data_IF_120864838667
#
_entry.id   IF_120864838667
#
_cell.length_a   1.000
_cell.length_b   1.000
_cell.length_c   1.000
_cell.angle_alpha   90.00
_cell.angle_beta   90.00
_cell.angle_gamma   90.00
#
_symmetry.space_group_name_H-M   'P 1'
#
loop_
_entity.id
_entity.type
_entity.pdbx_description
1 polymer ?
#
# COMPACT_ATOMS: atom_id res chain seq x y z
N UNK A 1 -14.86 15.71 60.74
CA UNK A 1 -14.78 14.20 59.52
C UNK A 1 -15.27 13.67 58.70
N UNK A 2 -16.76 14.24 58.34
CA UNK A 2 -17.37 14.43 56.82
C UNK A 2 -16.58 14.74 55.71
N UNK A 3 -16.08 16.04 55.95
CA UNK A 3 -15.55 16.67 54.92
C UNK A 3 -14.53 15.89 54.13
N UNK A 4 -13.65 15.31 54.82
CA UNK A 4 -12.57 14.64 54.20
C UNK A 4 -13.64 13.48 53.71
N UNK A 5 -14.46 12.74 53.69
CA UNK A 5 -15.31 11.76 52.90
C UNK A 5 -15.61 11.86 51.28
N UNK A 6 -16.11 13.68 51.49
CA UNK A 6 -17.08 14.51 50.21
C UNK A 6 -15.73 14.62 49.54
N UNK A 7 -14.73 15.02 50.06
CA UNK A 7 -13.17 15.43 48.98
C UNK A 7 -12.76 14.73 48.18
N UNK A 8 -12.75 13.05 48.87
CA UNK A 8 -12.35 11.82 48.59
C UNK A 8 -13.33 11.40 47.63
N UNK A 9 -14.50 11.66 47.70
CA UNK A 9 -15.23 11.13 46.74
C UNK A 9 -15.23 12.00 45.77
N UNK A 10 -15.00 13.00 45.60
CA UNK A 10 -15.61 14.12 44.59
C UNK A 10 -13.73 13.89 43.90
N UNK A 11 -13.16 13.49 43.91
CA UNK A 11 -11.66 13.09 43.40
C UNK A 11 -11.79 11.60 42.61
N UNK A 12 -12.47 11.02 43.69
CA UNK A 12 -12.46 9.28 42.41
C UNK A 12 -13.24 9.40 41.56
N UNK A 13 -14.56 11.08 41.67
CA UNK A 13 -15.35 11.17 40.85
C UNK A 13 -14.71 11.83 39.25
N UNK A 14 -13.70 13.04 40.04
CA UNK A 14 -12.99 13.65 38.70
C UNK A 14 -12.08 12.59 38.12
N UNK A 15 -11.54 11.77 38.79
CA UNK A 15 -10.44 10.50 37.95
C UNK A 15 -11.14 9.99 37.67
N UNK A 16 -12.35 9.53 37.40
CA UNK A 16 -13.17 8.34 36.72
C UNK A 16 -13.38 8.80 35.71
N UNK A 17 -14.30 10.40 35.78
CA UNK A 17 -14.42 10.99 34.59
C UNK A 17 -13.23 11.50 33.79
N UNK A 18 -11.98 11.74 34.21
CA UNK A 18 -10.92 11.93 33.02
C UNK A 18 -10.05 10.87 32.61
N UNK A 19 -10.83 9.46 33.20
CA UNK A 19 -10.36 8.22 32.64
C UNK A 19 -11.55 7.95 31.41
N UNK A 20 -12.96 8.27 31.39
CA UNK A 20 -13.56 8.15 30.71
C UNK A 20 -13.41 9.23 29.61
N UNK A 21 -12.82 10.52 29.54
CA UNK A 21 -12.70 11.60 28.34
C UNK A 21 -11.20 10.87 27.83
N UNK A 22 -10.41 10.41 28.41
CA UNK A 22 -9.53 9.37 27.81
C UNK A 22 -9.55 8.52 27.13
N UNK A 23 -10.85 8.14 27.24
CA UNK A 23 -11.20 6.24 26.77
C UNK A 23 -11.92 7.40 25.43
N UNK A 24 -12.47 7.89 25.56
CA UNK A 24 -13.69 8.19 24.52
C UNK A 24 -13.06 9.29 23.47
N UNK A 25 -11.49 10.03 24.21
CA UNK A 25 -10.36 10.71 23.28
C UNK A 25 -9.51 9.60 22.39
N UNK A 26 -9.25 8.53 22.64
CA UNK A 26 -8.70 7.14 22.00
C UNK A 26 -9.60 6.98 21.05
N UNK A 27 -10.45 6.32 21.86
CA UNK A 27 -11.63 5.99 20.61
C UNK A 27 -12.17 7.00 19.34
N UNK A 28 -12.31 7.94 19.65
CA UNK A 28 -12.62 9.09 18.31
C UNK A 28 -11.18 9.09 17.53
N UNK A 29 -9.64 9.39 18.48
CA UNK A 29 -8.60 9.27 17.45
C UNK A 29 -8.39 7.77 16.85
N UNK A 30 -9.07 6.98 16.93
CA UNK A 30 -9.01 5.47 16.66
C UNK A 30 -9.79 5.53 14.90
N UNK A 31 -10.94 6.05 15.16
CA UNK A 31 -11.81 5.81 14.40
C UNK A 31 -11.73 7.10 13.20
N UNK A 32 -10.91 8.28 13.65
CA UNK A 32 -10.21 9.63 12.48
C UNK A 32 -9.46 8.64 11.67
N UNK A 33 -8.52 7.83 12.57
CA UNK A 33 -7.19 7.06 11.79
C UNK A 33 -8.20 6.10 11.01
N UNK A 34 -8.97 5.30 11.15
CA UNK A 34 -9.80 4.47 10.77
C UNK A 34 -9.87 4.70 9.37
N UNK A 35 -10.82 6.13 9.31
CA UNK A 35 -11.62 7.10 8.21
C UNK A 35 -10.51 7.82 6.67
N UNK A 36 -9.75 8.01 7.82
CA UNK A 36 -8.38 8.57 7.22
C UNK A 36 -8.03 7.21 6.38
N UNK A 37 -7.63 6.10 7.12
CA UNK A 37 -6.85 4.83 6.45
C UNK A 37 -7.87 4.32 5.15
N UNK A 38 -9.38 4.55 5.14
CA UNK A 38 -10.37 4.21 4.21
C UNK A 38 -10.17 5.10 3.51
N UNK A 39 -10.44 6.46 3.42
CA UNK A 39 -9.88 7.52 2.59
C UNK A 39 -9.04 7.37 1.54
N UNK A 40 -7.48 6.74 2.29
CA UNK A 40 -6.61 6.61 1.24
C UNK A 40 -6.57 5.30 0.66
N UNK A 41 -7.05 4.84 1.03
CA UNK A 41 -7.83 3.04 0.33
C UNK A 41 -8.60 3.64 -1.23
N UNK A 42 -9.33 4.32 -0.72
CA UNK A 42 -10.40 4.79 -1.93
C UNK A 42 -9.69 5.79 -3.16
N UNK A 43 -9.38 6.30 -2.45
CA UNK A 43 -7.89 7.45 -3.32
C UNK A 43 -6.96 6.54 -4.01
N UNK A 44 -6.31 6.18 -3.46
CA UNK A 44 -5.16 4.83 -4.14
C UNK A 44 -6.06 3.59 -4.03
N UNK A 45 -7.26 2.98 -4.90
CA UNK A 45 -7.42 1.84 -4.57
C UNK A 45 -6.52 0.95 -4.93
N UNK A 46 -6.01 -0.28 -4.11
CA UNK A 46 -5.52 -1.42 -4.51
C UNK A 46 -5.79 -1.79 -5.43
N UNK A 47 -5.38 -2.14 -6.56
CA UNK A 47 -5.92 -2.81 -7.92
C UNK A 47 -6.54 -3.96 -7.62
N UNK A 48 -8.01 -4.25 -7.61
CA UNK A 48 -8.77 -5.31 -7.16
C UNK A 48 -8.07 -6.78 -7.75
N UNK A 49 -7.41 -7.54 -6.98
CA UNK A 49 -6.98 -8.93 -7.50
C UNK A 49 -8.38 -10.15 -7.44
N UNK A 50 -9.35 -9.53 -8.94
CA UNK A 50 -10.84 -10.27 -8.51
C UNK A 50 -10.73 -10.32 -10.02
N UNK A 51 -10.80 -11.54 -10.25
CA UNK A 51 -11.30 -12.40 -11.40
C UNK A 51 -11.87 -11.47 -13.16
N UNK A 52 -11.17 -11.95 -13.95
CA UNK A 52 -11.84 -11.44 -15.02
C UNK A 52 -12.15 -10.54 -16.19
N UNK A 53 -11.63 -10.51 -16.89
CA UNK A 53 -11.58 -9.84 -18.34
C UNK A 53 -12.32 -7.81 -18.66
N UNK A 54 -11.02 -7.38 -18.27
CA UNK A 54 -10.75 -6.91 -19.35
C UNK A 54 -9.39 -6.29 -19.39
N UNK A 55 -8.58 -6.39 -20.54
CA UNK A 55 -7.61 -5.78 -20.94
C UNK A 55 -7.18 -4.06 -20.87
N UNK A 56 -6.38 -3.61 -20.08
CA UNK A 56 -6.36 -1.74 -20.10
C UNK A 56 -6.59 -1.02 -19.03
N UNK A 57 -6.52 -0.98 -17.72
CA UNK A 57 -5.67 0.29 -17.34
C UNK A 57 -5.32 0.23 -15.98
N UNK A 58 -3.95 -0.06 -16.02
CA UNK A 58 -3.12 0.04 -15.03
C UNK A 58 -2.63 1.49 -14.92
N UNK A 59 -2.43 2.29 -13.89
CA UNK A 59 -1.78 3.67 -13.50
C UNK A 59 -0.54 3.61 -13.75
N UNK A 60 -0.07 2.43 -14.19
CA UNK A 60 1.31 2.72 -14.01
C UNK A 60 1.74 0.89 -14.84
N UNK A 61 0.84 0.63 -15.51
CA UNK A 61 1.91 -0.51 -16.78
C UNK A 61 3.58 -0.01 -17.03
N UNK A 62 4.18 -0.19 -16.46
CA UNK A 62 5.84 0.19 -16.93
C UNK A 62 5.96 -0.82 -17.62
N UNK A 63 5.66 -0.56 -18.65
CA UNK A 63 6.16 -1.59 -20.16
C UNK A 63 7.03 -1.59 -20.66
N UNK A 64 7.55 -3.15 -20.57
CA UNK A 64 9.19 -3.23 -20.80
C UNK A 64 9.49 -2.77 -21.77
N UNK A 65 8.86 -2.67 -23.11
CA UNK A 65 8.99 -1.60 -23.94
C UNK A 65 9.77 -0.24 -24.04
N UNK A 66 9.52 0.01 -22.89
CA UNK A 66 9.36 1.25 -22.24
C UNK A 66 11.12 1.68 -21.65
N UNK A 67 11.32 0.11 -21.35
CA UNK A 67 12.75 0.28 -20.21
C UNK A 67 13.76 -0.43 -21.27
N UNK A 68 13.22 -1.15 -21.98
CA UNK A 68 14.17 -2.01 -22.81
C UNK A 68 14.56 -1.67 -24.19
N UNK A 69 15.91 -1.03 -24.50
CA UNK A 69 16.15 -0.46 -26.37
C UNK A 69 15.90 -1.65 -27.05
N UNK A 70 15.05 -1.62 -28.16
CA UNK A 70 14.83 -2.43 -29.56
C UNK A 70 16.55 -2.98 -29.88
N UNK A 71 16.38 -4.03 -29.70
CA UNK A 71 17.57 -5.16 -30.45
C UNK A 71 17.97 -5.42 -31.75
N UNK A 72 19.23 -4.68 -32.18
CA UNK A 72 19.24 -4.67 -33.37
C UNK A 72 20.57 -5.74 -33.73
N UNK A 73 20.06 -7.46 -33.77
CA UNK A 73 21.42 -8.33 -33.89
C UNK A 73 22.53 -8.05 -34.54
N UNK A 74 22.64 -7.14 -35.39
CA UNK A 74 24.40 -6.60 -36.11
C UNK A 74 25.20 -5.72 -35.30
N UNK A 75 24.31 -4.90 -34.25
CA UNK A 75 24.96 -3.79 -33.42
C UNK A 75 25.32 -4.09 -32.08
N UNK A 76 23.57 -4.82 -31.89
CA UNK A 76 24.05 -4.79 -29.89
C UNK A 76 23.84 -5.75 -29.41
N UNK A 77 24.90 -6.25 -28.57
CA UNK A 77 25.14 -7.20 -27.86
C UNK A 77 23.90 -8.05 -26.34
N UNK A 78 24.08 -9.62 -27.45
CA UNK A 78 23.04 -10.07 -27.10
C UNK A 78 22.85 -10.77 -25.43
N UNK A 79 24.15 -10.48 -24.87
CA UNK A 79 24.52 -10.63 -23.92
C UNK A 79 23.87 -9.60 -22.78
N UNK A 80 24.45 -8.56 -22.80
CA UNK A 80 24.05 -7.58 -22.85
C UNK A 80 22.54 -6.89 -22.54
N UNK A 81 21.70 -7.16 -23.43
CA UNK A 81 20.15 -7.04 -23.75
C UNK A 81 19.52 -7.80 -23.16
N UNK A 82 20.06 -9.43 -23.01
CA UNK A 82 19.57 -10.19 -22.04
C UNK A 82 19.85 -9.97 -20.49
N UNK A 83 20.86 -9.38 -19.71
CA UNK A 83 20.74 -8.96 -18.96
C UNK A 83 20.10 -8.17 -18.16
N UNK A 84 20.04 -6.95 -19.45
CA UNK A 84 19.11 -6.22 -19.06
C UNK A 84 18.04 -6.40 -19.02
N UNK A 85 17.39 -7.28 -19.55
CA UNK A 85 16.01 -7.87 -19.74
C UNK A 85 15.44 -8.47 -18.65
N UNK A 86 16.45 -9.31 -17.96
CA UNK A 86 16.12 -10.52 -16.94
C UNK A 86 16.37 -9.35 -15.43
N UNK A 87 16.91 -8.26 -15.44
CA UNK A 87 17.05 -7.02 -14.25
C UNK A 87 15.64 -6.78 -14.41
N UNK A 88 15.09 -6.25 -15.54
CA UNK A 88 13.59 -5.36 -15.90
C UNK A 88 12.94 -6.46 -15.00
N UNK A 89 12.72 -7.64 -15.41
CA UNK A 89 11.83 -8.82 -15.17
C UNK A 89 11.51 -8.61 -13.97
N UNK A 90 12.89 -8.96 -13.02
CA UNK A 90 12.91 -8.98 -11.81
C UNK A 90 12.55 -7.86 -10.89
N UNK A 91 12.52 -6.48 -11.08
CA UNK A 91 12.22 -5.06 -10.50
C UNK A 91 11.10 -4.96 -10.89
N UNK A 92 9.98 -5.72 -12.05
CA UNK A 92 8.66 -5.31 -12.41
C UNK A 92 8.18 -7.05 -11.48
N UNK A 93 8.97 -7.85 -11.27
CA UNK A 93 8.39 -8.96 -10.00
C UNK A 93 7.16 -9.87 -11.38
N UNK A 94 8.11 -9.77 -13.05
CA UNK A 94 6.92 -10.81 -13.39
C UNK A 94 7.76 -12.26 -13.48
N UNK A 95 6.52 -13.23 -13.07
CA UNK A 95 6.98 -14.54 -13.25
C UNK A 95 7.60 -14.99 -14.41
N UNK A 96 8.44 -15.84 -13.84
CA UNK A 96 9.60 -16.40 -15.25
C UNK A 96 8.61 -17.49 -16.46
N UNK A 97 7.78 -17.60 -16.36
CA UNK A 97 6.48 -18.45 -17.03
C UNK A 97 6.28 -17.79 -18.01
N UNK A 98 6.39 -16.23 -17.90
CA UNK A 98 5.64 -15.41 -18.54
C UNK A 98 7.31 -14.73 -19.34
N UNK A 99 8.36 -14.68 -19.35
CA UNK A 99 9.45 -14.16 -19.69
C UNK A 99 10.03 -14.49 -20.96
N UNK A 100 9.87 -15.25 -22.16
CA UNK A 100 9.83 -16.44 -23.06
C UNK A 100 8.52 -15.30 -23.89
N UNK A 101 7.23 -15.29 -23.70
CA UNK A 101 6.55 -14.06 -24.08
C UNK A 101 7.11 -13.14 -24.31
N UNK A 102 7.34 -12.43 -23.19
CA UNK A 102 8.08 -11.07 -23.20
C UNK A 102 9.16 -10.66 -24.62
N UNK A 103 9.81 -11.52 -24.61
CA UNK A 103 11.04 -11.64 -25.02
C UNK A 103 10.93 -11.88 -26.55
N UNK A 104 9.70 -12.81 -26.99
CA UNK A 104 9.09 -13.05 -28.46
C UNK A 104 8.21 -11.91 -29.21
N UNK A 105 7.22 -11.75 -28.19
CA UNK A 105 5.90 -10.42 -28.31
C UNK A 105 6.22 -9.05 -29.01
#
# INVERSE_FOLDING_TARGET
>A
MLDNIVDERKSLEIEALKKIEREDKFLADQRAFELEKLKLQAQNPPASVGNSSQMDSNPMRLDLKTFLPTFIPDKDDISLFLTMFERQNEALNVPADFWVSHLIG
#
